data_IF_950971229924
#
_entry.id   IF_950971229924
#
_cell.length_a   1.000
_cell.length_b   1.000
_cell.length_c   1.000
_cell.angle_alpha   90.00
_cell.angle_beta   90.00
_cell.angle_gamma   90.00
#
_symmetry.space_group_name_H-M   'P 1'
#
loop_
_entity.id
_entity.type
_entity.pdbx_description
1 polymer ?
2 water ?
#
# COMPACT_ATOMS: atom_id res chain seq x y z
N UNK A 6 -16.48 -5.58 12.22
CA UNK A 6 -15.42 -5.90 13.18
C UNK A 6 -15.17 -4.79 14.23
N UNK A 7 -14.98 -3.52 13.86
CA UNK A 7 -14.84 -2.99 12.50
C UNK A 7 -13.54 -2.19 12.42
N UNK A 8 -12.65 -2.56 11.51
CA UNK A 8 -11.32 -1.98 11.47
C UNK A 8 -11.02 -1.43 10.08
N UNK A 9 -10.15 -0.41 10.04
CA UNK A 9 -9.66 0.12 8.77
C UNK A 9 -8.80 -0.95 8.11
N UNK A 10 -9.17 -1.32 6.90
CA UNK A 10 -8.48 -2.36 6.15
C UNK A 10 -7.50 -1.74 5.17
N UNK A 11 -6.53 -2.51 4.67
CA UNK A 11 -5.62 -1.97 3.65
C UNK A 11 -6.33 -1.43 2.42
N UNK A 12 -7.45 -2.05 2.03
CA UNK A 12 -8.17 -1.58 0.85
C UNK A 12 -8.79 -0.22 1.10
N UNK A 13 -9.30 0.00 2.32
CA UNK A 13 -9.89 1.29 2.68
C UNK A 13 -8.92 2.43 2.42
N UNK A 14 -7.67 2.27 2.86
CA UNK A 14 -6.69 3.34 2.70
C UNK A 14 -6.34 3.53 1.23
N UNK A 15 -6.18 2.43 0.49
CA UNK A 15 -5.81 2.54 -0.92
C UNK A 15 -6.93 3.15 -1.75
N UNK A 16 -8.19 2.76 -1.48
CA UNK A 16 -9.31 3.31 -2.24
C UNK A 16 -9.48 4.80 -2.00
N UNK A 17 -9.32 5.24 -0.75
CA UNK A 17 -9.46 6.66 -0.43
C UNK A 17 -8.34 7.48 -1.07
N UNK A 18 -7.17 6.88 -1.25
CA UNK A 18 -6.11 7.55 -2.01
C UNK A 18 -6.49 7.68 -3.47
N UNK A 19 -7.09 6.63 -4.04
CA UNK A 19 -7.57 6.70 -5.41
C UNK A 19 -8.73 7.67 -5.52
N UNK A 20 -9.71 7.55 -4.62
CA UNK A 20 -10.95 8.31 -4.74
C UNK A 20 -10.73 9.81 -4.52
N UNK A 21 -9.71 10.19 -3.77
CA UNK A 21 -9.41 11.60 -3.54
C UNK A 21 -8.39 12.12 -4.55
N UNK A 22 -8.16 11.34 -5.61
CA UNK A 22 -7.26 11.75 -6.67
C UNK A 22 -5.83 11.95 -6.25
N UNK A 23 -5.35 11.17 -5.27
CA UNK A 23 -3.97 11.28 -4.83
C UNK A 23 -3.02 10.37 -5.60
N UNK A 24 -3.52 9.28 -6.19
CA UNK A 24 -2.73 8.40 -7.03
C UNK A 24 -3.49 8.17 -8.33
N UNK A 25 -2.75 7.85 -9.38
CA UNK A 25 -3.37 7.49 -10.65
C UNK A 25 -3.56 5.98 -10.70
N UNK A 26 -4.80 5.49 -10.80
CA UNK A 26 -5.02 4.04 -10.75
C UNK A 26 -4.32 3.27 -11.86
N UNK A 27 -4.03 3.92 -12.98
CA UNK A 27 -3.39 3.21 -14.09
C UNK A 27 -1.87 3.26 -14.04
N UNK A 28 -1.27 4.32 -13.49
CA UNK A 28 0.18 4.33 -13.24
C UNK A 28 0.45 4.74 -11.79
N UNK A 29 0.59 3.73 -10.94
CA UNK A 29 0.90 3.96 -9.53
C UNK A 29 2.41 3.87 -9.35
N UNK A 30 2.99 4.85 -8.67
CA UNK A 30 4.40 4.82 -8.31
C UNK A 30 4.52 4.21 -6.92
N UNK A 31 5.05 2.98 -6.84
CA UNK A 31 5.08 2.26 -5.57
C UNK A 31 5.96 2.97 -4.55
N UNK A 32 6.96 3.73 -5.02
CA UNK A 32 7.78 4.51 -4.11
C UNK A 32 6.99 5.70 -3.58
N UNK A 33 6.28 6.40 -4.46
CA UNK A 33 5.47 7.53 -4.02
C UNK A 33 4.21 7.07 -3.29
N UNK A 34 3.69 5.89 -3.65
CA UNK A 34 2.48 5.39 -3.00
C UNK A 34 2.73 4.98 -1.56
N UNK A 35 3.94 4.50 -1.26
CA UNK A 35 4.22 3.94 0.07
C UNK A 35 4.07 5.00 1.16
N UNK A 36 4.66 6.17 0.96
CA UNK A 36 4.57 7.20 2.00
C UNK A 36 3.19 7.82 2.06
N UNK A 37 2.48 7.90 0.93
CA UNK A 37 1.09 8.35 0.96
C UNK A 37 0.23 7.40 1.79
N UNK A 38 0.49 6.09 1.68
CA UNK A 38 -0.20 5.12 2.52
C UNK A 38 0.14 5.34 3.99
N UNK A 39 1.42 5.57 4.30
CA UNK A 39 1.83 5.78 5.68
C UNK A 39 1.28 7.10 6.20
N UNK A 40 1.26 8.14 5.36
CA UNK A 40 0.66 9.41 5.75
C UNK A 40 -0.78 9.21 6.20
N UNK A 41 -1.59 8.55 5.37
CA UNK A 41 -2.99 8.31 5.73
C UNK A 41 -3.10 7.38 6.93
N UNK A 42 -2.25 6.36 7.00
CA UNK A 42 -2.26 5.47 8.15
C UNK A 42 -1.97 6.22 9.44
N UNK A 43 -1.08 7.21 9.38
CA UNK A 43 -0.81 8.04 10.55
C UNK A 43 -2.01 8.90 10.91
N UNK A 44 -2.79 9.33 9.91
CA UNK A 44 -3.96 10.15 10.18
C UNK A 44 -5.00 9.38 10.99
N UNK A 45 -5.27 8.13 10.62
CA UNK A 45 -6.27 7.33 11.31
C UNK A 45 -5.83 7.04 12.74
N UNK A 46 -4.53 6.78 12.91
CA UNK A 46 -4.01 6.49 14.24
C UNK A 46 -3.90 7.74 15.11
N UNK A 47 -3.77 8.93 14.50
CA UNK A 47 -3.85 10.16 15.27
C UNK A 47 -5.20 10.30 15.95
N UNK A 48 -6.27 9.95 15.24
CA UNK A 48 -7.61 9.97 15.81
C UNK A 48 -7.93 8.71 16.60
N UNK A 49 -6.96 7.81 16.76
CA UNK A 49 -7.13 6.59 17.56
C UNK A 49 -8.28 5.73 17.04
N UNK A 50 -8.40 5.64 15.72
CA UNK A 50 -9.42 4.81 15.11
C UNK A 50 -8.91 3.39 14.93
N UNK A 51 -9.84 2.43 14.94
CA UNK A 51 -9.48 1.03 14.81
C UNK A 51 -8.91 0.77 13.42
N UNK A 52 -7.65 0.35 13.37
CA UNK A 52 -6.97 0.00 12.14
C UNK A 52 -6.54 -1.46 12.25
N UNK A 53 -6.89 -2.26 11.24
CA UNK A 53 -6.65 -3.69 11.31
C UNK A 53 -5.16 -4.01 11.29
N UNK A 54 -4.83 -5.24 11.69
CA UNK A 54 -3.44 -5.69 11.63
C UNK A 54 -2.94 -5.79 10.20
N UNK A 55 -3.82 -6.17 9.26
CA UNK A 55 -3.40 -6.26 7.87
C UNK A 55 -3.00 -4.90 7.33
N UNK A 56 -3.72 -3.84 7.72
CA UNK A 56 -3.33 -2.49 7.32
C UNK A 56 -1.99 -2.09 7.92
N UNK A 57 -1.67 -2.59 9.11
CA UNK A 57 -0.35 -2.34 9.68
C UNK A 57 0.71 -3.15 8.94
N UNK A 58 0.43 -4.42 8.67
CA UNK A 58 1.38 -5.27 7.95
C UNK A 58 1.58 -4.79 6.51
N UNK A 59 0.54 -4.25 5.89
CA UNK A 59 0.66 -3.77 4.51
C UNK A 59 1.67 -2.63 4.40
N UNK A 60 1.83 -1.84 5.46
CA UNK A 60 2.81 -0.77 5.44
C UNK A 60 4.22 -1.32 5.30
N UNK A 61 4.54 -2.38 6.06
CA UNK A 61 5.86 -2.99 5.96
C UNK A 61 6.09 -3.58 4.58
N UNK A 62 5.04 -4.15 3.98
CA UNK A 62 5.17 -4.71 2.64
C UNK A 62 5.43 -3.61 1.61
N UNK A 63 4.68 -2.50 1.71
CA UNK A 63 4.88 -1.40 0.77
C UNK A 63 6.26 -0.78 0.92
N UNK A 64 6.81 -0.76 2.13
CA UNK A 64 8.16 -0.24 2.32
C UNK A 64 9.17 -1.12 1.60
N UNK A 65 9.00 -2.45 1.70
CA UNK A 65 9.90 -3.35 0.98
C UNK A 65 9.73 -3.23 -0.53
N UNK A 66 8.48 -3.12 -0.99
CA UNK A 66 8.22 -3.04 -2.42
C UNK A 66 8.77 -1.74 -3.02
N UNK A 67 8.86 -0.70 -2.20
CA UNK A 67 9.43 0.56 -2.66
C UNK A 67 10.95 0.58 -2.54
N UNK A 68 11.51 -0.17 -1.58
CA UNK A 68 12.96 -0.27 -1.49
C UNK A 68 13.52 -1.05 -2.67
N UNK A 69 12.89 -2.18 -3.01
CA UNK A 69 13.35 -2.96 -4.15
C UNK A 69 13.12 -2.21 -5.46
N UNK A 70 12.02 -1.45 -5.54
CA UNK A 70 11.79 -0.64 -6.74
C UNK A 70 12.90 0.38 -6.94
N UNK A 71 13.37 1.00 -5.85
CA UNK A 71 14.46 1.95 -5.97
C UNK A 71 15.78 1.27 -6.30
N UNK A 72 15.99 0.05 -5.80
CA UNK A 72 17.21 -0.68 -6.09
C UNK A 72 17.20 -1.34 -7.46
N UNK A 73 16.02 -1.54 -8.05
CA UNK A 73 15.89 -2.19 -9.36
C UNK A 73 15.00 -1.30 -10.23
N UNK A 74 15.62 -0.40 -10.98
CA UNK A 74 14.93 0.56 -11.84
C UNK A 74 13.94 1.40 -11.05
N UNK A 97 15.19 -9.24 -3.81
CA UNK A 97 14.46 -9.49 -5.05
C UNK A 97 13.66 -10.79 -5.03
N UNK A 98 14.13 -11.80 -5.76
CA UNK A 98 13.44 -13.08 -5.90
C UNK A 98 11.99 -12.86 -6.33
N UNK A 99 11.83 -12.04 -7.37
CA UNK A 99 10.56 -11.77 -8.03
C UNK A 99 10.85 -10.76 -9.13
N UNK A 100 9.91 -10.63 -10.06
CA UNK A 100 9.94 -9.55 -11.04
C UNK A 100 9.60 -8.26 -10.32
N UNK A 101 10.61 -7.47 -10.01
CA UNK A 101 10.42 -6.24 -9.23
C UNK A 101 9.97 -5.13 -10.17
N UNK A 102 8.75 -4.64 -9.96
CA UNK A 102 8.18 -3.56 -10.75
C UNK A 102 8.17 -2.27 -9.93
N UNK A 103 8.31 -1.14 -10.62
CA UNK A 103 8.16 0.16 -9.98
C UNK A 103 6.78 0.76 -10.18
N UNK A 104 6.15 0.53 -11.33
CA UNK A 104 4.83 1.08 -11.62
C UNK A 104 3.81 -0.05 -11.71
N UNK A 105 2.67 0.14 -11.03
CA UNK A 105 1.61 -0.85 -10.98
C UNK A 105 0.29 -0.22 -11.40
N UNK A 106 -0.64 -1.07 -11.82
CA UNK A 106 -2.04 -0.68 -11.87
C UNK A 106 -2.69 -1.02 -10.54
N UNK A 107 -3.90 -0.48 -10.32
CA UNK A 107 -4.53 -0.65 -9.02
C UNK A 107 -4.91 -2.10 -8.76
N UNK A 108 -5.46 -2.79 -9.77
CA UNK A 108 -5.79 -4.20 -9.59
C UNK A 108 -4.54 -5.05 -9.44
N UNK A 109 -3.46 -4.69 -10.13
CA UNK A 109 -2.21 -5.45 -9.99
C UNK A 109 -1.61 -5.27 -8.60
N UNK A 110 -1.59 -4.03 -8.10
CA UNK A 110 -1.07 -3.79 -6.75
C UNK A 110 -1.94 -4.47 -5.70
N UNK A 111 -3.26 -4.45 -5.89
CA UNK A 111 -4.17 -5.14 -4.99
C UNK A 111 -3.84 -6.62 -4.91
N UNK A 112 -3.59 -7.26 -6.05
CA UNK A 112 -3.21 -8.67 -6.06
C UNK A 112 -1.82 -8.88 -5.47
N UNK A 113 -0.87 -8.00 -5.82
CA UNK A 113 0.49 -8.13 -5.31
C UNK A 113 0.53 -7.96 -3.79
N UNK A 114 -0.23 -7.00 -3.26
CA UNK A 114 -0.20 -6.76 -1.82
C UNK A 114 -0.93 -7.86 -1.06
N UNK A 115 -2.10 -8.28 -1.55
CA UNK A 115 -2.87 -9.34 -0.89
C UNK A 115 -2.16 -10.69 -0.96
N UNK A 116 -1.36 -10.91 -2.01
CA UNK A 116 -0.55 -12.12 -2.06
C UNK A 116 0.56 -12.09 -1.02
N UNK A 117 1.16 -10.91 -0.81
CA UNK A 117 2.18 -10.79 0.22
C UNK A 117 1.58 -10.82 1.61
N UNK A 118 0.36 -10.31 1.77
CA UNK A 118 -0.28 -10.31 3.08
C UNK A 118 -0.63 -11.73 3.53
N UNK A 119 -1.12 -12.56 2.62
CA UNK A 119 -1.56 -13.90 3.00
C UNK A 119 -0.42 -14.88 3.19
N UNK A 120 0.72 -14.68 2.53
CA UNK A 120 1.87 -15.53 2.79
C UNK A 120 2.75 -15.01 3.92
N UNK A 121 2.52 -13.79 4.38
CA UNK A 121 3.22 -13.29 5.56
C UNK A 121 2.71 -14.02 6.80
#
# INVERSE_FOLDING_TARGET
>A
XESRREEEITPVDILLQLVQMGKVDPWNIDIVDLTEKYIERLREMKELDLRVSARAILAASILVRMKSEALLYADEEDEEEKHEEHIRVEVEPLAPPLRRVERYYTFDDLLDALMDALEEAEKRKP
#
